data_IF_749900689636
#
_entry.id   IF_749900689636
#
_cell.length_a   1.000
_cell.length_b   1.000
_cell.length_c   1.000
_cell.angle_alpha   90.00
_cell.angle_beta   90.00
_cell.angle_gamma   90.00
#
_symmetry.space_group_name_H-M   'P 1'
#
loop_
_entity.id
_entity.type
_entity.pdbx_description
1 polymer ?
#
# COMPACT_ATOMS: atom_id res chain seq x y z
N UNK A 1 -17.54 -34.48 -27.86
CA UNK A 1 -17.94 -35.11 -26.53
C UNK A 1 -19.62 -35.92 -27.49
N UNK A 2 -19.64 -37.11 -26.89
CA UNK A 2 -21.49 -37.68 -27.51
C UNK A 2 -21.62 -38.61 -26.43
N UNK A 3 -23.01 -39.12 -26.15
CA UNK A 3 -23.68 -39.85 -25.91
C UNK A 3 -23.60 -40.98 -26.38
N UNK A 4 -24.00 -42.67 -25.90
CA UNK A 4 -24.17 -43.06 -26.77
C UNK A 4 -24.19 -44.72 -26.24
N UNK A 5 -24.76 -46.00 -26.44
CA UNK A 5 -24.53 -47.25 -26.25
C UNK A 5 -24.66 -48.32 -26.86
N UNK A 6 -25.83 -49.18 -26.60
CA UNK A 6 -25.62 -50.39 -27.62
C UNK A 6 -26.55 -50.37 -28.35
N UNK A 7 -26.31 -51.13 -29.56
CA UNK A 7 -27.25 -51.08 -30.94
C UNK A 7 -29.13 -51.45 -30.46
N UNK A 8 -28.23 -52.59 -29.83
CA UNK A 8 -30.18 -53.06 -29.78
C UNK A 8 -30.97 -52.34 -28.39
N UNK A 9 -30.63 -51.29 -27.90
CA UNK A 9 -30.93 -50.08 -26.77
C UNK A 9 -31.37 -48.56 -27.80
N UNK A 10 -30.45 -48.92 -28.99
CA UNK A 10 -30.89 -47.60 -30.20
C UNK A 10 -32.16 -48.15 -30.55
N UNK A 11 -32.53 -49.21 -31.17
CA UNK A 11 -32.87 -49.25 -32.08
C UNK A 11 -34.32 -49.44 -31.22
N UNK A 12 -34.85 -50.32 -30.23
CA UNK A 12 -35.61 -50.03 -29.15
C UNK A 12 -36.50 -48.52 -29.36
N UNK A 13 -34.93 -47.24 -28.91
CA UNK A 13 -35.51 -46.06 -29.21
C UNK A 13 -36.06 -45.60 -30.16
N UNK A 14 -35.74 -46.25 -31.07
CA UNK A 14 -36.07 -45.18 -32.14
C UNK A 14 -37.36 -46.13 -32.71
N UNK A 15 -37.42 -47.17 -32.31
CA UNK A 15 -39.29 -47.40 -32.43
C UNK A 15 -40.03 -47.30 -31.72
N UNK A 16 -39.79 -47.15 -30.71
CA UNK A 16 -40.56 -45.98 -29.36
C UNK A 16 -41.04 -45.10 -30.11
N UNK A 17 -40.15 -44.37 -30.29
CA UNK A 17 -40.15 -42.31 -31.04
C UNK A 17 -40.72 -42.79 -31.95
N UNK A 18 -40.56 -43.69 -33.08
CA UNK A 18 -42.14 -43.83 -34.35
C UNK A 18 -43.06 -43.92 -33.73
N UNK A 19 -43.68 -45.21 -32.60
CA UNK A 19 -44.64 -45.39 -32.37
C UNK A 19 -45.20 -44.04 -32.06
N UNK A 20 -44.67 -43.20 -30.54
CA UNK A 20 -44.81 -41.70 -30.35
C UNK A 20 -45.11 -40.81 -31.40
N UNK A 21 -44.78 -41.05 -32.52
CA UNK A 21 -45.25 -39.73 -33.58
C UNK A 21 -46.29 -40.22 -34.30
N UNK A 22 -46.41 -41.85 -34.30
CA UNK A 22 -47.97 -42.41 -34.81
C UNK A 22 -49.09 -41.97 -33.94
N UNK A 23 -48.73 -42.00 -32.53
CA UNK A 23 -49.92 -41.75 -31.73
C UNK A 23 -50.21 -40.17 -31.75
N UNK A 24 -49.25 -39.71 -31.52
CA UNK A 24 -49.50 -37.81 -31.61
C UNK A 24 -49.74 -38.40 -32.93
N UNK A 25 -49.78 -38.75 -33.73
CA UNK A 25 -50.63 -38.36 -35.10
C UNK A 25 -52.40 -38.22 -35.05
N UNK A 26 -52.58 -39.85 -34.69
CA UNK A 26 -53.75 -40.52 -34.59
C UNK A 26 -54.46 -39.20 -33.27
N UNK A 27 -54.02 -38.72 -32.13
CA UNK A 27 -54.77 -38.53 -31.41
C UNK A 27 -55.01 -36.72 -32.23
N UNK A 28 -53.83 -36.21 -33.14
CA UNK A 28 -54.39 -34.74 -33.61
C UNK A 28 -55.28 -34.83 -34.80
N UNK A 29 -55.26 -35.72 -35.77
CA UNK A 29 -56.21 -36.52 -36.44
C UNK A 29 -57.82 -36.37 -35.57
N UNK A 30 -57.80 -36.84 -34.60
CA UNK A 30 -59.00 -37.32 -33.87
C UNK A 30 -59.55 -35.83 -32.83
N UNK A 31 -58.50 -34.96 -32.98
CA UNK A 31 -58.85 -33.42 -32.67
C UNK A 31 -59.18 -32.79 -33.75
N UNK A 32 -59.00 -33.08 -35.19
CA UNK A 32 -59.70 -32.21 -36.18
C UNK A 32 -60.52 -32.99 -36.95
N UNK A 33 -61.16 -34.39 -36.53
CA UNK A 33 -62.80 -34.72 -36.39
C UNK A 33 -63.18 -34.25 -35.41
N UNK A 34 -62.68 -33.57 -34.51
CA UNK A 34 -63.48 -32.83 -33.47
C UNK A 34 -64.62 -33.97 -32.58
N UNK A 35 -63.40 -35.16 -32.23
CA UNK A 35 -63.70 -36.32 -31.19
C UNK A 35 -64.01 -35.78 -29.78
N UNK A 36 -64.97 -36.12 -29.36
CA UNK A 36 -64.60 -35.16 -27.40
C UNK A 36 -63.94 -36.13 -26.91
N UNK A 37 -63.06 -35.06 -26.00
CA UNK A 37 -61.96 -35.85 -25.21
C UNK A 37 -62.57 -36.89 -23.99
N UNK A 38 -64.14 -37.26 -23.76
CA UNK A 38 -64.92 -38.22 -22.75
C UNK A 38 -64.84 -39.10 -23.89
N UNK A 39 -64.36 -39.34 -24.92
CA UNK A 39 -64.96 -40.67 -25.73
C UNK A 39 -63.90 -41.26 -25.41
N UNK A 40 -64.42 -42.71 -25.64
CA UNK A 40 -63.36 -43.76 -24.79
C UNK A 40 -62.13 -44.11 -25.86
N UNK A 41 -62.43 -43.82 -27.32
CA UNK A 41 -61.24 -44.31 -28.11
C UNK A 41 -60.11 -43.10 -27.95
N UNK A 42 -60.58 -41.88 -27.44
CA UNK A 42 -59.69 -40.68 -27.24
C UNK A 42 -59.34 -41.12 -25.92
N UNK A 43 -59.57 -41.56 -25.01
CA UNK A 43 -58.85 -41.59 -23.70
C UNK A 43 -57.84 -42.61 -24.17
N UNK A 44 -58.23 -44.08 -24.53
CA UNK A 44 -57.53 -45.11 -24.72
C UNK A 44 -56.31 -44.66 -26.14
N UNK A 45 -55.99 -43.69 -26.86
CA UNK A 45 -54.97 -43.03 -27.68
C UNK A 45 -54.28 -42.10 -26.47
N UNK A 46 -54.41 -41.52 -25.68
CA UNK A 46 -54.18 -40.43 -24.82
C UNK A 46 -53.57 -41.30 -23.51
N UNK A 47 -54.09 -42.64 -23.33
CA UNK A 47 -53.30 -43.57 -22.45
C UNK A 47 -52.18 -44.43 -23.01
N UNK A 48 -52.40 -45.27 -24.09
CA UNK A 48 -51.28 -44.96 -25.02
C UNK A 48 -50.29 -44.58 -25.27
N UNK A 49 -50.82 -43.32 -25.54
CA UNK A 49 -48.99 -42.02 -25.98
C UNK A 49 -48.43 -41.88 -24.52
N UNK A 50 -48.93 -41.97 -23.35
CA UNK A 50 -48.50 -41.41 -22.11
C UNK A 50 -47.61 -42.93 -21.81
N UNK A 51 -48.33 -44.28 -22.12
CA UNK A 51 -47.27 -45.14 -21.64
C UNK A 51 -46.24 -45.78 -22.70
N UNK A 52 -46.11 -45.26 -23.83
CA UNK A 52 -44.94 -44.91 -25.03
C UNK A 52 -44.04 -43.79 -24.42
N UNK A 53 -44.96 -42.94 -24.33
CA UNK A 53 -43.86 -41.61 -23.04
C UNK A 53 -43.01 -42.31 -22.47
N UNK A 54 -43.37 -42.88 -21.52
CA UNK A 54 -42.69 -43.87 -20.12
C UNK A 54 -41.65 -44.71 -20.77
N UNK A 55 -41.75 -45.07 -22.36
CA UNK A 55 -41.28 -46.37 -23.02
C UNK A 55 -40.18 -45.61 -23.14
N UNK A 56 -40.34 -44.57 -24.53
CA UNK A 56 -39.17 -43.61 -24.75
C UNK A 56 -38.20 -43.16 -23.38
N UNK A 57 -39.06 -42.62 -22.36
CA UNK A 57 -37.46 -42.01 -21.02
C UNK A 57 -37.03 -43.34 -20.87
N UNK A 58 -36.94 -44.39 -20.53
CA UNK A 58 -36.92 -45.65 -20.59
C UNK A 58 -35.64 -46.74 -21.49
N UNK A 59 -36.28 -45.97 -22.38
CA UNK A 59 -35.56 -46.59 -23.41
C UNK A 59 -34.10 -45.50 -23.64
N UNK A 60 -34.47 -44.55 -24.00
CA UNK A 60 -33.63 -43.42 -23.73
C UNK A 60 -32.26 -43.42 -22.64
N UNK A 61 -32.79 -43.55 -21.26
CA UNK A 61 -31.81 -44.15 -20.27
C UNK A 61 -31.29 -45.29 -20.63
N UNK A 62 -31.82 -46.19 -21.39
CA UNK A 62 -30.82 -47.55 -21.17
C UNK A 62 -29.91 -47.38 -22.60
N UNK A 63 -30.50 -46.56 -23.68
CA UNK A 63 -29.46 -45.82 -24.92
C UNK A 63 -27.76 -45.38 -24.43
N UNK A 64 -28.28 -44.01 -23.60
CA UNK A 64 -27.37 -43.34 -23.80
C UNK A 64 -26.35 -43.74 -22.29
N UNK A 65 -26.32 -44.65 -22.29
CA UNK A 65 -25.65 -45.27 -21.42
C UNK A 65 -23.64 -44.73 -21.41
N UNK A 66 -22.86 -44.21 -22.05
CA UNK A 66 -21.73 -44.11 -22.25
C UNK A 66 -21.48 -42.79 -22.57
N UNK A 67 -20.14 -42.27 -22.06
CA UNK A 67 -19.88 -40.34 -22.60
C UNK A 67 -18.80 -40.96 -23.33
N UNK A 68 -18.63 -40.36 -24.86
CA UNK A 68 -17.29 -40.86 -25.69
C UNK A 68 -16.65 -39.22 -25.71
N UNK A 69 -15.56 -39.04 -25.35
CA UNK A 69 -14.50 -37.82 -25.14
C UNK A 69 -13.32 -38.80 -25.77
N UNK A 70 -12.18 -37.16 -26.20
CA UNK A 70 -11.32 -37.21 -26.99
C UNK A 70 -9.81 -37.38 -25.26
N UNK A 71 -8.89 -37.88 -25.53
CA UNK A 71 -7.87 -38.50 -24.61
C UNK A 71 -6.53 -38.61 -25.35
N UNK A 72 -5.56 -38.73 -24.60
CA UNK A 72 -4.12 -38.88 -25.54
C UNK A 72 -4.46 -40.11 -26.18
N UNK A 73 -4.59 -41.26 -25.89
CA UNK A 73 -4.93 -42.49 -26.70
C UNK A 73 -5.85 -42.39 -28.02
N UNK A 74 -6.19 -41.25 -28.20
CA UNK A 74 -7.80 -40.91 -28.97
C UNK A 74 -9.11 -41.11 -28.49
N UNK A 75 -10.23 -41.51 -29.08
CA UNK A 75 -11.27 -41.46 -28.21
C UNK A 75 -11.71 -42.38 -27.15
N UNK A 76 -11.77 -42.39 -25.93
CA UNK A 76 -12.35 -43.03 -24.92
C UNK A 76 -13.93 -42.69 -24.36
N UNK A 77 -14.28 -43.72 -23.80
CA UNK A 77 -15.63 -44.11 -23.24
C UNK A 77 -15.29 -43.84 -21.55
N UNK A 78 -16.24 -43.61 -21.04
CA UNK A 78 -16.70 -43.69 -19.66
C UNK A 78 -18.23 -44.35 -19.57
N UNK A 79 -18.61 -45.08 -18.60
CA UNK A 79 -20.03 -45.22 -18.03
C UNK A 79 -21.15 -43.84 -17.69
N UNK A 80 -21.70 -43.97 -18.28
CA UNK A 80 -22.83 -42.75 -17.83
C UNK A 80 -24.40 -43.57 -17.44
N UNK A 81 -24.96 -43.55 -15.92
CA UNK A 81 -25.94 -43.54 -15.50
C UNK A 81 -26.61 -42.53 -14.83
N UNK A 82 -27.83 -42.50 -16.24
CA UNK A 82 -28.62 -41.49 -15.44
C UNK A 82 -29.36 -41.59 -14.30
N UNK A 83 -29.02 -40.99 -12.98
CA UNK A 83 -29.60 -40.71 -11.79
C UNK A 83 -30.23 -40.21 -11.62
N UNK A 84 -32.06 -40.28 -10.88
CA UNK A 84 -32.62 -39.39 -10.83
C UNK A 84 -32.25 -38.55 -8.81
N UNK A 85 -32.53 -37.95 -8.33
CA UNK A 85 -32.29 -37.84 -7.11
C UNK A 85 -33.63 -37.01 -7.03
N UNK A 86 -34.08 -36.84 -5.93
CA UNK A 86 -35.36 -36.16 -5.21
C UNK A 86 -36.47 -36.03 -6.41
N UNK A 87 -36.83 -36.80 -7.23
CA UNK A 87 -37.52 -36.65 -8.45
C UNK A 87 -36.79 -35.38 -9.98
N UNK A 88 -35.31 -34.96 -9.51
CA UNK A 88 -35.17 -33.86 -10.24
C UNK A 88 -33.74 -34.83 -10.87
N UNK A 89 -33.57 -34.37 -12.28
CA UNK A 89 -32.59 -34.50 -13.34
C UNK A 89 -31.76 -33.44 -14.02
N UNK A 90 -30.52 -33.89 -13.45
CA UNK A 90 -29.77 -32.88 -14.28
C UNK A 90 -28.21 -33.31 -14.84
N UNK A 91 -28.89 -34.07 -15.83
CA UNK A 91 -27.74 -34.48 -17.13
C UNK A 91 -26.21 -33.77 -17.28
N UNK A 92 -26.56 -32.73 -17.40
CA UNK A 92 -25.11 -31.98 -17.31
C UNK A 92 -24.25 -32.04 -16.12
N UNK A 93 -25.04 -31.64 -14.86
CA UNK A 93 -24.01 -31.86 -14.18
C UNK A 93 -23.59 -33.11 -13.67
N UNK A 94 -24.02 -34.21 -14.16
CA UNK A 94 -23.65 -35.94 -14.48
C UNK A 94 -22.81 -35.51 -15.00
N UNK A 95 -23.08 -34.88 -16.14
CA UNK A 95 -21.83 -35.18 -17.65
C UNK A 95 -20.65 -34.80 -16.86
N UNK A 96 -20.48 -33.76 -15.89
CA UNK A 96 -19.40 -33.11 -15.61
C UNK A 96 -18.54 -33.68 -14.61
N UNK A 97 -19.87 -34.14 -13.21
CA UNK A 97 -19.38 -35.25 -12.65
C UNK A 97 -18.26 -36.22 -13.43
N UNK A 98 -18.94 -36.98 -14.23
CA UNK A 98 -17.79 -38.24 -14.70
C UNK A 98 -16.78 -37.79 -15.49
N UNK A 99 -16.99 -36.90 -16.32
CA UNK A 99 -15.78 -35.78 -16.76
C UNK A 99 -14.60 -35.27 -15.67
N UNK A 100 -14.94 -34.82 -14.76
CA UNK A 100 -14.10 -34.50 -13.94
C UNK A 100 -13.55 -36.10 -12.82
N UNK A 101 -14.24 -37.12 -12.52
CA UNK A 101 -13.71 -38.16 -12.38
C UNK A 101 -12.71 -38.83 -13.16
N UNK A 102 -12.90 -38.51 -14.35
CA UNK A 102 -12.13 -39.43 -15.71
C UNK A 102 -10.79 -38.39 -15.52
N UNK A 103 -10.67 -36.73 -15.00
CA UNK A 103 -9.85 -35.85 -15.08
C UNK A 103 -9.90 -35.27 -16.33
N UNK A 104 -11.24 -35.44 -17.14
CA UNK A 104 -10.74 -34.78 -18.41
C UNK A 104 -11.40 -33.50 -18.31
N UNK A 105 -12.27 -32.77 -17.23
CA UNK A 105 -13.01 -31.87 -17.37
C UNK A 105 -12.37 -31.24 -15.96
N UNK A 106 -11.80 -29.62 -15.83
CA UNK A 106 -11.37 -29.15 -14.79
C UNK A 106 -12.18 -28.09 -14.59
N UNK A 107 -12.41 -28.28 -12.72
CA UNK A 107 -13.48 -27.24 -12.23
C UNK A 107 -12.66 -26.21 -11.52
N UNK A 108 -11.51 -26.73 -10.81
CA UNK A 108 -10.69 -25.52 -10.66
C UNK A 108 -9.25 -24.72 -11.69
N UNK A 109 -9.85 -23.64 -11.81
CA UNK A 109 -9.59 -23.15 -12.86
C UNK A 109 -8.36 -22.09 -12.43
N UNK A 110 -9.01 -21.16 -11.33
CA UNK A 110 -8.03 -20.31 -10.86
C UNK A 110 -6.51 -20.56 -10.20
N UNK A 111 -6.57 -21.67 -9.62
CA UNK A 111 -5.70 -22.53 -9.16
C UNK A 111 -3.88 -22.07 -9.64
N UNK A 112 -2.92 -22.19 -9.17
CA UNK A 112 -1.61 -22.40 -9.65
C UNK A 112 -1.08 -23.77 -9.98
N UNK A 113 -2.19 -24.76 -10.15
CA UNK A 113 -1.58 -25.57 -11.05
C UNK A 113 -2.44 -25.74 -12.13
N UNK A 114 -3.08 -24.74 -12.37
CA UNK A 114 -4.62 -24.87 -14.01
C UNK A 114 -2.87 -23.64 -14.65
N UNK A 115 -2.46 -22.75 -14.51
CA UNK A 115 -1.41 -22.45 -14.69
C UNK A 115 0.02 -22.83 -15.31
N UNK A 116 0.21 -24.06 -14.25
CA UNK A 116 1.44 -24.70 -14.62
C UNK A 116 1.10 -25.58 -15.35
N UNK A 117 -0.30 -26.33 -15.97
CA UNK A 117 -0.20 -27.34 -16.67
C UNK A 117 -0.30 -26.50 -17.86
N UNK A 118 -0.94 -25.38 -18.70
CA UNK A 118 -1.05 -24.22 -19.19
C UNK A 118 0.34 -24.08 -19.70
N UNK A 119 0.85 -23.77 -18.54
CA UNK A 119 2.30 -23.27 -19.17
C UNK A 119 3.62 -24.42 -19.62
N UNK A 120 3.10 -25.67 -19.12
CA UNK A 120 3.83 -27.13 -19.41
C UNK A 120 2.98 -27.45 -21.34
N UNK A 121 1.73 -27.14 -21.04
CA UNK A 121 1.11 -28.29 -22.08
C UNK A 121 0.76 -27.34 -23.33
N UNK A 122 0.20 -26.30 -23.14
CA UNK A 122 -0.19 -25.66 -24.19
C UNK A 122 1.26 -24.88 -24.66
N UNK A 123 2.12 -23.83 -24.00
CA UNK A 123 2.80 -23.41 -24.56
C UNK A 123 3.87 -23.71 -24.77
N UNK A 124 4.41 -23.48 -26.09
CA UNK A 124 5.34 -24.59 -26.80
C UNK A 124 6.75 -23.56 -26.80
N UNK A 125 6.66 -22.34 -26.67
CA UNK A 125 8.03 -21.11 -26.29
C UNK A 125 7.35 -19.93 -24.98
N UNK A 126 8.30 -19.44 -25.32
CA UNK A 126 8.43 -18.41 -23.82
C UNK A 126 7.55 -17.43 -24.41
N UNK A 127 6.92 -16.88 -25.27
CA UNK A 127 6.30 -16.02 -26.08
C UNK A 127 5.43 -16.07 -27.39
N UNK A 128 4.38 -16.32 -27.00
CA UNK A 128 2.96 -16.55 -27.89
C UNK A 128 2.08 -15.93 -28.03
N UNK A 129 1.61 -16.26 -29.58
CA UNK A 129 0.04 -14.75 -29.35
C UNK A 129 -1.11 -15.71 -28.35
N UNK A 130 -1.87 -14.75 -28.25
CA UNK A 130 -3.22 -15.40 -27.10
C UNK A 130 -3.89 -16.71 -28.18
N UNK A 131 -4.20 -16.24 -29.49
CA UNK A 131 -5.04 -16.78 -30.16
C UNK A 131 -4.49 -18.02 -30.53
N UNK A 132 -2.99 -18.02 -30.64
CA UNK A 132 -2.52 -19.67 -30.71
C UNK A 132 -2.59 -20.25 -29.50
N UNK A 133 -2.39 -19.84 -28.40
CA UNK A 133 -2.96 -20.71 -27.18
C UNK A 133 -4.17 -21.24 -27.35
N UNK A 134 -5.15 -20.41 -27.21
CA UNK A 134 -6.66 -20.48 -27.83
C UNK A 134 -6.68 -21.59 -28.53
N UNK A 135 -6.06 -21.68 -30.02
CA UNK A 135 -6.15 -23.09 -30.76
C UNK A 135 -5.45 -23.89 -30.46
N UNK A 136 -4.74 -24.16 -29.77
CA UNK A 136 -3.66 -24.96 -29.32
C UNK A 136 -4.96 -26.00 -28.08
N UNK A 137 -5.11 -24.60 -27.27
CA UNK A 137 -5.85 -25.49 -26.09
C UNK A 137 -7.08 -26.36 -26.58
N UNK A 138 -8.05 -25.74 -27.52
CA UNK A 138 -8.96 -26.47 -28.56
C UNK A 138 -8.70 -27.91 -29.18
N UNK A 139 -7.60 -27.66 -30.01
CA UNK A 139 -7.28 -29.06 -30.75
C UNK A 139 -6.25 -30.24 -29.50
N UNK A 140 -5.68 -29.91 -28.76
CA UNK A 140 -4.84 -30.68 -27.82
C UNK A 140 -5.87 -31.42 -27.36
N UNK A 141 -5.74 -32.89 -27.57
CA UNK A 141 -6.62 -34.00 -27.13
C UNK A 141 -6.36 -34.21 -25.89
N UNK A 142 -5.36 -34.26 -25.38
CA UNK A 142 -4.75 -34.15 -24.24
C UNK A 142 -5.24 -33.30 -22.84
N UNK A 143 -5.10 -32.10 -23.29
CA UNK A 143 -5.40 -30.89 -22.66
C UNK A 143 -7.14 -31.40 -22.12
N UNK A 144 -7.14 -30.95 -20.50
CA UNK A 144 -8.59 -30.78 -19.77
C UNK A 144 -9.29 -29.69 -20.67
N UNK A 145 -10.95 -29.90 -20.30
CA UNK A 145 -11.89 -28.98 -20.59
C UNK A 145 -12.21 -28.52 -19.60
N UNK A 146 -12.73 -26.91 -19.75
CA UNK A 146 -13.37 -26.26 -18.76
C UNK A 146 -13.92 -25.08 -19.18
N UNK A 147 -14.21 -24.03 -18.37
CA UNK A 147 -15.39 -23.43 -18.82
C UNK A 147 -15.00 -22.16 -19.57
N UNK A 148 -15.69 -21.76 -20.88
CA UNK A 148 -14.81 -21.14 -21.58
C UNK A 148 -14.20 -19.95 -21.30
N UNK A 149 -14.59 -19.46 -20.61
CA UNK A 149 -13.68 -17.83 -19.55
C UNK A 149 -13.06 -18.16 -19.06
N UNK A 150 -12.16 -19.63 -19.29
CA UNK A 150 -11.32 -20.19 -17.87
C UNK A 150 -9.78 -19.33 -18.26
N UNK A 151 -9.28 -19.36 -20.02
CA UNK A 151 -8.25 -19.17 -20.37
C UNK A 151 -7.95 -17.81 -20.37
N UNK A 152 -8.94 -16.73 -20.34
CA UNK A 152 -9.52 -15.48 -20.49
C UNK A 152 -9.17 -14.90 -19.06
N UNK A 153 -9.85 -15.47 -17.97
CA UNK A 153 -9.57 -15.14 -16.63
C UNK A 153 -7.85 -15.78 -16.38
N UNK A 154 -7.35 -16.39 -16.31
CA UNK A 154 -5.77 -16.85 -16.46
C UNK A 154 -4.89 -15.77 -17.32
N UNK A 155 -5.47 -15.45 -18.08
CA UNK A 155 -4.71 -14.69 -18.76
C UNK A 155 -4.90 -13.33 -17.95
N UNK A 156 -5.39 -12.84 -17.39
CA UNK A 156 -6.13 -11.61 -16.90
C UNK A 156 -5.15 -11.43 -15.82
N UNK A 157 -4.99 -12.96 -14.89
CA UNK A 157 -4.91 -13.22 -13.57
C UNK A 157 -3.39 -12.93 -13.75
N UNK A 158 -2.42 -13.90 -14.75
CA UNK A 158 -1.06 -14.27 -14.47
C UNK A 158 -0.78 -12.13 -14.96
N UNK A 159 -1.44 -11.85 -16.07
CA UNK A 159 -1.04 -10.47 -16.13
C UNK A 159 -0.81 -9.75 -15.11
N UNK A 160 -2.31 -9.22 -14.35
CA UNK A 160 -2.33 -9.04 -13.12
C UNK A 160 -1.33 -8.33 -11.94
N UNK A 161 -0.54 -9.55 -11.76
CA UNK A 161 0.20 -10.58 -11.13
C UNK A 161 1.56 -10.44 -11.81
N UNK A 162 1.83 -9.78 -12.93
CA UNK A 162 3.23 -10.09 -13.37
C UNK A 162 3.85 -11.08 -13.68
N UNK A 163 3.47 -12.89 -13.74
CA UNK A 163 3.78 -13.43 -14.23
C UNK A 163 3.63 -13.56 -15.14
N UNK A 164 3.04 -13.20 -16.15
CA UNK A 164 2.82 -13.22 -17.73
C UNK A 164 3.21 -11.55 -18.08
N UNK A 165 3.31 -11.37 -19.32
CA UNK A 165 3.33 -9.91 -19.84
C UNK A 165 2.45 -10.48 -20.58
N UNK A 166 2.14 -9.40 -20.98
CA UNK A 166 1.07 -8.62 -22.86
C UNK A 166 1.37 -7.68 -23.47
N UNK A 167 2.00 -8.09 -24.47
CA UNK A 167 2.43 -6.95 -25.49
C UNK A 167 1.86 -7.45 -26.80
N UNK A 168 0.97 -6.94 -27.54
CA UNK A 168 0.75 -6.97 -28.94
C UNK A 168 -0.16 -8.01 -29.25
N UNK A 169 -1.10 -8.12 -28.34
CA UNK A 169 -1.87 -9.85 -28.32
C UNK A 169 -0.63 -11.02 -28.30
N UNK A 170 0.71 -10.91 -27.56
CA UNK A 170 1.38 -11.83 -27.62
C UNK A 170 1.42 -11.86 -25.80
N UNK A 171 1.42 -12.98 -25.38
CA UNK A 171 1.56 -13.44 -23.88
C UNK A 171 3.07 -13.99 -23.64
N UNK A 172 4.06 -13.07 -22.77
CA UNK A 172 5.28 -14.05 -22.72
C UNK A 172 5.00 -14.37 -20.70
N UNK A 173 5.63 -15.70 -20.63
CA UNK A 173 5.65 -16.43 -19.37
C UNK A 173 6.90 -16.06 -18.99
N UNK A 174 6.83 -15.70 -17.44
CA UNK A 174 8.08 -15.23 -16.60
C UNK A 174 8.60 -16.79 -16.35
N UNK A 175 9.97 -16.80 -15.69
CA UNK A 175 10.71 -15.65 -15.12
C UNK A 175 10.81 -14.38 -16.37
N UNK A 176 11.16 -12.94 -15.96
CA UNK A 176 11.30 -11.83 -16.67
C UNK A 176 12.88 -11.47 -15.86
N UNK A 177 13.63 -11.40 -16.85
CA UNK A 177 14.93 -10.88 -16.02
C UNK A 177 14.88 -9.59 -15.85
N UNK A 178 15.06 -9.02 -14.67
CA UNK A 178 15.24 -7.02 -14.85
C UNK A 178 16.49 -6.91 -14.06
N UNK A 179 16.68 -5.55 -14.31
CA UNK A 179 17.60 -5.16 -13.58
C UNK A 179 17.40 -4.90 -12.14
N UNK A 180 18.45 -5.33 -10.92
CA UNK A 180 18.47 -4.95 -9.68
C UNK A 180 18.14 -3.31 -9.21
N UNK A 181 17.44 -2.81 -9.01
CA UNK A 181 17.81 -1.47 -8.26
C UNK A 181 17.61 -1.50 -6.85
N UNK A 182 18.32 0.15 -6.58
CA UNK A 182 18.17 0.44 -5.00
C UNK A 182 17.47 1.75 -4.66
N UNK A 183 16.24 1.86 -3.76
CA UNK A 183 16.03 3.16 -3.79
C UNK A 183 16.05 3.47 -1.99
N UNK A 184 16.51 4.56 -1.83
CA UNK A 184 16.89 4.97 -0.94
C UNK A 184 16.18 6.01 -0.53
N UNK A 185 15.58 6.42 1.16
CA UNK A 185 14.91 6.86 1.89
C UNK A 185 15.08 7.51 3.07
N UNK A 186 15.64 9.10 3.51
CA UNK A 186 15.77 9.06 4.53
C UNK A 186 14.39 9.46 5.58
N UNK A 187 14.69 8.93 6.57
CA UNK A 187 13.82 7.95 7.97
C UNK A 187 13.95 9.64 9.14
N UNK A 188 14.97 9.72 9.41
CA UNK A 188 15.22 10.28 10.37
C UNK A 188 16.48 10.85 10.33
N UNK A 189 16.71 12.55 10.77
CA UNK A 189 18.12 12.78 10.57
C UNK A 189 17.93 13.79 12.13
N UNK A 190 19.30 12.87 12.81
CA UNK A 190 19.80 14.05 13.97
C UNK A 190 20.38 15.35 13.34
N UNK A 191 20.12 16.19 14.64
CA UNK A 191 20.10 17.93 14.20
C UNK A 191 21.43 18.15 14.74
N UNK A 192 21.70 17.58 15.85
CA UNK A 192 22.78 17.80 16.81
C UNK A 192 24.43 16.63 16.00
N UNK A 193 24.24 15.99 15.40
CA UNK A 193 24.67 15.33 14.59
C UNK A 193 25.34 14.74 13.09
N UNK A 194 24.26 15.15 12.82
CA UNK A 194 23.92 15.11 10.98
C UNK A 194 23.97 13.32 11.02
N UNK A 195 23.41 12.50 11.70
CA UNK A 195 23.38 10.83 11.51
C UNK A 195 22.30 10.93 11.06
N UNK A 196 22.19 10.26 9.83
CA UNK A 196 20.92 10.03 9.48
C UNK A 196 20.37 8.21 9.67
N UNK A 197 19.31 8.16 9.59
CA UNK A 197 18.78 6.78 9.05
C UNK A 197 18.17 6.52 8.10
N UNK A 198 18.82 5.41 7.21
CA UNK A 198 17.81 5.68 5.49
C UNK A 198 17.39 4.27 5.88
N UNK A 199 16.39 4.47 4.75
CA UNK A 199 15.07 3.31 4.31
C UNK A 199 15.46 2.95 3.28
N UNK A 200 16.05 1.64 3.06
CA UNK A 200 16.71 1.23 1.45
C UNK A 200 16.00 0.05 1.05
N UNK A 201 15.29 -0.21 -0.33
CA UNK A 201 14.87 -1.13 -0.70
C UNK A 201 15.36 -1.45 -1.85
N UNK A 202 15.81 -2.54 -2.22
CA UNK A 202 16.02 -3.71 -3.20
C UNK A 202 15.33 -3.99 -3.96
N UNK A 203 14.81 -3.72 -5.17
CA UNK A 203 14.19 -4.26 -6.45
C UNK A 203 14.85 -5.13 -7.22
N UNK A 204 14.43 -6.33 -8.00
CA UNK A 204 14.31 -7.68 -7.95
C UNK A 204 15.82 -8.34 -8.02
N UNK A 205 16.39 -7.76 -6.44
CA UNK A 205 17.36 -8.52 -5.91
C UNK A 205 17.13 -8.51 -4.61
N UNK A 206 18.36 -9.27 -3.46
CA UNK A 206 18.15 -9.66 -2.56
C UNK A 206 19.49 -9.31 -1.48
N UNK A 207 20.00 -8.69 -2.00
CA UNK A 207 21.47 -8.50 -1.31
C UNK A 207 21.87 -7.35 -1.72
N UNK A 208 21.92 -5.77 -0.53
CA UNK A 208 22.50 -4.64 -0.81
C UNK A 208 23.83 -4.30 -0.16
N UNK A 209 24.66 -3.92 -1.20
CA UNK A 209 26.09 -3.47 -1.21
C UNK A 209 26.17 -2.15 -0.81
N UNK A 210 27.38 -1.86 -0.24
CA UNK A 210 27.41 0.01 0.09
C UNK A 210 28.95 -0.56 0.16
N UNK A 211 30.10 1.53 -0.33
CA UNK A 211 30.69 1.63 -0.45
C UNK A 211 30.55 3.26 -0.21
N UNK A 212 31.87 4.08 0.42
CA UNK A 212 31.82 5.40 0.27
C UNK A 212 32.60 6.20 -0.46
N UNK A 213 33.65 5.21 -1.10
CA UNK A 213 34.87 6.20 -1.94
C UNK A 213 34.78 5.41 -3.21
N UNK A 214 34.03 4.33 -3.26
CA UNK A 214 33.96 3.87 -4.74
C UNK A 214 33.02 3.05 -4.80
N UNK A 215 32.65 2.37 -6.38
CA UNK A 215 31.65 1.64 -6.79
C UNK A 215 31.33 0.68 -6.55
N UNK A 216 30.89 0.36 -5.31
CA UNK A 216 30.28 -0.54 -4.51
C UNK A 216 30.12 -2.13 -5.12
N UNK A 217 30.84 -3.21 -4.85
CA UNK A 217 30.56 -4.65 -5.56
C UNK A 217 30.14 -5.53 -4.41
N UNK A 218 29.97 -6.77 -4.88
CA UNK A 218 29.54 -8.31 -4.05
C UNK A 218 30.66 -8.41 -3.25
N UNK A 219 32.18 -7.78 -2.69
CA UNK A 219 33.03 -7.94 -1.84
C UNK A 219 32.96 -6.57 -1.26
N UNK A 220 32.38 -5.76 -1.41
CA UNK A 220 31.91 -4.31 -0.36
C UNK A 220 30.93 -4.70 1.05
N UNK A 221 31.18 -3.59 1.64
CA UNK A 221 30.26 -3.70 3.06
C UNK A 221 28.57 -4.17 2.41
N UNK A 222 28.18 -5.47 3.22
CA UNK A 222 26.71 -5.23 3.08
C UNK A 222 26.17 -4.46 4.35
N UNK A 223 25.06 -4.34 3.46
CA UNK A 223 23.74 -3.50 4.32
C UNK A 223 23.06 -4.92 5.08
N UNK A 224 23.10 -4.49 6.43
CA UNK A 224 22.18 -5.64 7.54
C UNK A 224 21.35 -5.15 7.55
N UNK A 225 20.69 -4.17 8.20
CA UNK A 225 19.39 -3.86 8.35
C UNK A 225 19.20 -2.56 7.07
N UNK A 226 18.28 -2.94 6.50
CA UNK A 226 17.71 -2.07 5.51
C UNK A 226 16.41 -1.18 5.97
N UNK A 227 15.90 -1.24 6.93
CA UNK A 227 14.93 -0.22 7.26
C UNK A 227 15.75 0.51 8.18
N UNK A 228 16.36 0.46 8.62
CA UNK A 228 17.16 1.47 9.91
C UNK A 228 18.65 1.93 9.59
N UNK A 229 19.20 1.91 8.55
CA UNK A 229 20.57 2.09 8.17
C UNK A 229 21.11 3.34 8.74
N UNK A 230 22.29 3.29 9.65
CA UNK A 230 22.57 4.48 10.23
C UNK A 230 24.03 4.86 9.74
N UNK A 231 24.52 6.27 9.37
CA UNK A 231 25.30 6.59 9.05
C UNK A 231 25.82 8.00 9.09
N UNK A 232 26.99 8.53 8.96
CA UNK A 232 27.23 10.06 9.04
C UNK A 232 27.83 9.91 7.98
N UNK A 233 27.72 9.65 7.04
CA UNK A 233 28.52 9.73 5.62
C UNK A 233 28.31 11.18 5.01
N UNK A 234 28.84 11.61 4.33
CA UNK A 234 28.01 12.42 3.10
C UNK A 234 27.95 11.88 2.19
N UNK A 235 28.32 11.11 1.44
CA UNK A 235 28.12 10.07 0.29
C UNK A 235 28.40 8.81 0.20
N UNK A 236 27.40 8.04 0.27
CA UNK A 236 27.16 6.55 0.02
C UNK A 236 27.15 6.21 -1.42
N UNK A 237 27.47 5.32 -2.09
CA UNK A 237 26.88 4.27 -2.70
C UNK A 237 26.24 3.06 -3.14
N UNK A 238 25.10 2.45 -3.34
CA UNK A 238 24.46 1.24 -2.81
C UNK A 238 24.27 0.51 -4.11
N UNK A 239 24.98 -0.80 -4.04
CA UNK A 239 24.06 -1.72 -5.07
C UNK A 239 23.91 -2.67 -4.79
N UNK A 240 22.57 -3.08 -5.62
CA UNK A 240 21.74 -4.35 -5.23
C UNK A 240 22.45 -5.19 -6.38
N UNK A 241 22.53 -6.54 -5.69
CA UNK A 241 22.52 -8.21 -6.42
C UNK A 241 21.52 -9.21 -5.85
N UNK A 242 21.06 -9.15 -6.96
CA UNK A 242 20.12 -10.90 -6.89
C UNK A 242 21.36 -12.31 -6.88
N UNK A 243 21.25 -13.04 -5.68
CA UNK A 243 21.80 -14.20 -5.23
C UNK A 243 21.48 -15.61 -6.62
N UNK A 244 20.11 -15.54 -6.88
CA UNK A 244 19.79 -16.27 -7.67
C UNK A 244 20.35 -16.27 -8.91
N UNK A 245 20.96 -15.22 -9.69
CA UNK A 245 21.69 -15.42 -10.74
C UNK A 245 20.41 -15.32 -11.74
N UNK A 246 18.79 -14.98 -11.47
CA UNK A 246 17.99 -14.66 -12.68
C UNK A 246 17.63 -12.76 -13.34
N UNK A 247 18.07 -11.91 -12.13
CA UNK A 247 18.21 -10.75 -12.72
C UNK A 247 19.49 -10.18 -12.85
N UNK A 248 20.16 -9.72 -13.74
CA UNK A 248 21.17 -8.66 -14.05
C UNK A 248 21.17 -7.56 -13.16
N UNK A 249 22.48 -7.43 -12.84
CA UNK A 249 22.82 -6.28 -11.74
C UNK A 249 22.49 -5.12 -12.34
N UNK A 250 22.06 -3.96 -12.26
CA UNK A 250 21.95 -2.96 -12.65
C UNK A 250 22.58 -1.88 -11.83
N UNK A 251 22.47 -0.57 -12.06
CA UNK A 251 23.32 0.88 -11.70
C UNK A 251 23.18 0.67 -10.46
N UNK A 252 24.71 1.42 -10.19
CA UNK A 252 24.61 2.03 -8.37
C UNK A 252 23.82 3.17 -8.52
N UNK A 253 23.03 3.08 -7.16
CA UNK A 253 22.33 4.16 -6.40
C UNK A 253 23.61 5.19 -5.87
N UNK A 254 23.39 6.28 -6.06
CA UNK A 254 24.25 7.47 -5.29
C UNK A 254 23.37 8.15 -4.58
N UNK A 255 23.87 8.13 -3.23
CA UNK A 255 23.29 8.96 -1.96
C UNK A 255 24.21 10.02 -2.05
N UNK A 256 23.54 11.23 -1.30
CA UNK A 256 24.10 12.13 -0.82
C UNK A 256 23.57 12.89 0.27
N UNK A 257 23.72 13.18 1.60
CA UNK A 257 23.56 13.80 2.58
C UNK A 257 23.50 15.11 2.49
N UNK A 258 23.33 16.19 3.38
CA UNK A 258 23.24 17.39 3.53
C UNK A 258 23.39 18.00 4.79
N UNK A 259 24.87 19.15 4.61
CA UNK A 259 25.30 19.52 5.58
C UNK A 259 24.28 20.69 5.73
N UNK A 260 24.12 21.32 7.36
CA UNK A 260 23.40 22.04 8.15
C UNK A 260 24.14 23.14 9.01
N UNK A 261 23.79 24.55 8.95
CA UNK A 261 24.76 25.37 9.42
C UNK A 261 23.77 26.32 10.84
N UNK A 262 24.06 25.71 11.84
CA UNK A 262 23.87 26.60 13.15
C UNK A 262 24.87 27.79 13.52
N UNK A 263 23.82 28.81 14.16
CA UNK A 263 24.74 29.72 14.46
C UNK A 263 24.12 30.27 15.86
N UNK A 264 25.03 30.55 16.77
CA UNK A 264 24.82 31.00 18.30
C UNK A 264 25.52 32.64 18.50
N UNK A 265 24.56 33.69 19.00
CA UNK A 265 25.52 34.88 19.26
C UNK A 265 25.16 34.99 20.59
N UNK A 266 26.55 35.69 21.07
CA UNK A 266 27.12 35.97 22.24
C UNK A 266 27.39 37.37 22.86
N UNK A 267 27.67 37.77 23.86
CA UNK A 267 28.19 38.19 24.64
C UNK A 267 29.24 38.69 25.54
N UNK A 268 30.59 38.93 25.07
CA UNK A 268 31.62 38.91 25.86
C UNK A 268 32.28 39.60 26.40
N UNK A 269 32.91 40.42 27.03
CA UNK A 269 33.69 41.76 27.39
C UNK A 269 33.16 42.59 26.65
N UNK A 270 31.85 43.07 26.80
CA UNK A 270 31.41 43.77 25.77
C UNK A 270 31.42 44.09 24.18
N UNK A 271 31.76 42.89 23.76
CA UNK A 271 31.27 42.78 22.19
C UNK A 271 30.89 41.52 21.78
N UNK A 272 29.82 41.68 20.74
CA UNK A 272 29.39 40.91 20.53
C UNK A 272 29.95 39.44 19.70
N UNK A 273 29.85 38.28 19.32
CA UNK A 273 30.30 37.55 19.37
C UNK A 273 29.71 36.62 18.08
N UNK A 274 29.92 35.61 16.97
CA UNK A 274 29.39 34.85 16.40
C UNK A 274 29.89 33.45 16.67
N UNK A 275 29.04 32.47 16.33
CA UNK A 275 29.99 30.88 16.73
C UNK A 275 28.67 30.34 15.53
N UNK A 276 29.53 30.07 14.83
CA UNK A 276 28.93 29.15 13.67
C UNK A 276 29.51 27.10 13.65
N UNK A 277 28.91 26.58 13.53
CA UNK A 277 28.79 25.45 13.43
C UNK A 277 28.21 24.80 12.37
N UNK A 278 28.59 23.72 11.65
CA UNK A 278 28.89 22.72 10.69
C UNK A 278 27.73 21.89 11.31
N UNK A 279 26.79 20.79 10.32
CA UNK A 279 26.36 19.52 11.31
C UNK A 279 25.60 18.92 9.92
N UNK A 280 26.73 17.60 9.74
CA UNK A 280 27.91 17.30 10.22
C UNK A 280 28.98 17.89 9.73
N UNK A 281 30.02 18.05 10.60
CA UNK A 281 31.44 18.44 10.15
C UNK A 281 31.92 18.80 9.11
N UNK A 282 32.02 20.30 8.64
CA UNK A 282 32.75 20.74 7.46
C UNK A 282 33.37 21.86 7.73
N UNK A 283 33.99 22.02 6.67
CA UNK A 283 34.75 23.54 6.54
C UNK A 283 33.56 24.68 6.12
N UNK A 284 33.65 26.07 6.88
CA UNK A 284 32.72 27.15 7.27
C UNK A 284 33.54 28.04 6.37
N UNK A 285 32.72 28.75 5.64
CA UNK A 285 33.59 30.17 5.02
C UNK A 285 32.59 31.28 5.49
N UNK A 286 33.18 32.36 5.54
CA UNK A 286 31.53 33.36 6.12
C UNK A 286 32.41 34.80 5.73
N UNK A 287 31.44 35.79 6.03
CA UNK A 287 32.22 37.16 5.17
C UNK A 287 30.74 37.90 6.37
N UNK A 288 31.36 39.19 7.01
CA UNK A 288 30.54 40.15 7.49
C UNK A 288 30.40 41.34 7.28
N UNK A 289 30.82 41.78 5.55
CA UNK A 289 30.55 42.91 4.75
C UNK A 289 29.07 42.52 4.12
N UNK A 290 28.80 41.10 4.15
CA UNK A 290 27.64 41.03 2.84
C UNK A 290 28.31 40.32 1.45
N UNK A 291 29.43 40.46 1.49
CA UNK A 291 29.55 39.28 0.43
C UNK A 291 29.67 38.24 0.18
N UNK A 292 29.78 37.36 -1.38
CA UNK A 292 29.52 36.07 -1.39
C UNK A 292 30.31 35.09 -0.58
N UNK A 293 30.33 34.26 0.43
CA UNK A 293 31.24 33.51 1.05
C UNK A 293 31.93 32.38 0.55
N UNK A 294 31.07 32.48 -0.71
CA UNK A 294 32.62 31.40 -1.27
C UNK A 294 33.13 31.93 -2.34
N UNK A 295 33.58 33.11 -2.51
CA UNK A 295 34.34 34.13 -3.75
C UNK A 295 35.26 34.76 -2.50
N UNK A 296 34.56 34.90 -1.43
CA UNK A 296 35.29 36.32 -1.00
C UNK A 296 35.05 35.68 0.88
N UNK A 297 34.62 34.57 1.28
CA UNK A 297 34.68 34.49 2.13
C UNK A 297 36.19 33.46 3.05
N UNK A 298 36.14 33.94 4.30
CA UNK A 298 37.01 33.99 5.56
C UNK A 298 36.91 32.22 5.82
N UNK A 299 38.08 31.93 6.24
CA UNK A 299 37.69 30.19 7.33
C UNK A 299 37.68 30.56 8.33
N UNK A 300 36.55 29.74 9.06
CA UNK A 300 36.12 29.77 10.49
C UNK A 300 36.80 28.64 11.05
N UNK A 301 37.79 29.47 11.94
CA UNK A 301 38.60 28.46 12.76
C UNK A 301 37.04 28.56 14.27
N UNK A 302 37.33 29.79 14.92
CA UNK A 302 36.30 30.05 16.04
C UNK A 302 35.34 31.23 16.17
N UNK A 303 35.23 31.16 17.23
CA UNK A 303 33.72 32.27 17.57
C UNK A 303 34.51 33.54 17.36
N UNK A 304 34.14 33.95 16.33
CA UNK A 304 35.00 36.16 15.63
C UNK A 304 33.81 36.93 16.62
N UNK A 305 34.52 38.09 16.50
CA UNK A 305 34.09 39.39 17.25
C UNK A 305 33.16 40.02 16.03
N UNK A 306 31.67 40.26 15.87
CA UNK A 306 30.80 41.16 14.94
C UNK A 306 31.26 42.12 14.97
N UNK A 307 31.92 42.93 13.57
CA UNK A 307 32.92 44.31 13.28
C UNK A 307 31.06 45.29 13.49
N UNK A 308 31.12 46.64 14.29
CA UNK A 308 29.95 47.01 14.68
C UNK A 308 29.40 48.06 13.40
N UNK A 309 29.57 47.92 12.49
CA UNK A 309 29.07 47.97 10.73
C UNK A 309 28.48 47.07 10.14
N UNK A 310 28.95 45.52 10.72
CA UNK A 310 27.94 44.20 9.79
C UNK A 310 26.37 44.73 10.10
N UNK A 311 25.98 43.88 9.12
CA UNK A 311 24.58 44.20 8.81
C UNK A 311 24.10 42.69 8.40
N UNK A 312 24.94 42.23 7.89
CA UNK A 312 24.67 40.28 7.69
C UNK A 312 26.06 39.51 7.78
N UNK A 313 25.80 38.32 8.66
CA UNK A 313 26.76 37.57 8.69
C UNK A 313 26.34 36.33 7.51
N UNK A 314 26.52 36.38 6.25
CA UNK A 314 26.72 35.06 5.72
C UNK A 314 27.27 33.87 5.77
N UNK A 315 27.14 32.77 5.30
CA UNK A 315 28.11 31.86 5.54
C UNK A 315 27.88 30.61 4.83
N UNK A 316 28.95 29.66 4.50
CA UNK A 316 28.37 28.19 3.62
C UNK A 316 29.71 27.68 4.27
N UNK A 317 28.95 26.11 4.18
CA UNK A 317 29.58 25.05 4.71
C UNK A 317 29.90 24.10 3.45
N UNK A 318 31.15 23.58 3.09
CA UNK A 318 31.57 22.71 1.94
C UNK A 318 32.26 20.95 2.57
N UNK A 319 32.16 20.01 2.09
CA UNK A 319 33.07 19.11 2.52
C UNK A 319 32.64 18.01 1.52
N UNK A 320 33.56 17.65 0.91
CA UNK A 320 33.53 16.02 0.19
C UNK A 320 32.92 16.87 -1.43
N UNK A 321 33.14 18.16 -1.86
CA UNK A 321 31.85 18.63 -2.69
C UNK A 321 30.60 18.66 -2.55
N UNK A 322 30.10 18.55 -1.49
CA UNK A 322 28.30 18.96 -0.78
C UNK A 322 28.97 20.28 -0.60
N UNK A 323 27.66 20.96 -0.61
CA UNK A 323 27.88 22.77 -0.82
C UNK A 323 26.66 22.56 0.72
N UNK A 324 26.69 23.26 1.83
CA UNK A 324 25.52 23.65 2.76
C UNK A 324 24.62 24.68 1.92
N UNK A 325 22.85 24.81 1.94
CA UNK A 325 22.56 26.09 2.11
C UNK A 325 23.34 27.84 2.33
N UNK A 326 23.02 28.35 2.21
CA UNK A 326 23.50 30.11 2.35
C UNK A 326 23.12 30.43 3.77
N UNK A 327 23.61 30.36 4.85
CA UNK A 327 23.14 30.93 6.09
C UNK A 327 23.61 32.22 6.00
N UNK A 328 22.03 32.76 6.06
CA UNK A 328 21.93 34.83 6.43
C UNK A 328 22.00 35.06 7.79
N UNK A 329 22.48 35.46 8.23
CA UNK A 329 21.96 36.42 9.42
C UNK A 329 21.96 37.64 9.16
N UNK A 330 21.47 37.89 9.92
CA UNK A 330 21.25 39.62 9.93
C UNK A 330 21.50 40.35 11.30
N UNK A 331 22.45 40.86 11.00
CA UNK A 331 22.55 41.42 12.84
C UNK A 331 22.10 43.06 12.79
N UNK A 332 21.09 42.79 14.00
CA UNK A 332 20.40 44.09 14.15
C UNK A 332 21.48 44.91 14.86
N UNK A 333 21.94 46.00 14.32
CA UNK A 333 22.16 46.89 15.50
C UNK A 333 21.20 47.12 16.66
N UNK A 334 21.76 46.63 17.75
CA UNK A 334 21.03 46.95 19.15
C UNK A 334 22.14 48.18 19.43
N UNK A 335 21.42 49.28 19.62
CA UNK A 335 21.40 50.24 20.54
C UNK A 335 21.15 49.48 22.15
N UNK A 336 22.68 49.30 22.74
CA UNK A 336 22.45 49.37 24.20
C UNK A 336 21.51 50.11 24.76
N UNK A 337 19.81 49.71 24.97
CA UNK A 337 18.93 50.17 26.39
C UNK A 337 17.36 49.99 25.31
N UNK A 338 16.30 49.74 25.75
CA UNK A 338 16.09 48.40 26.53
C UNK A 338 14.20 48.09 26.61
N UNK A 339 14.19 47.27 25.28
CA UNK A 339 12.66 47.01 25.03
C UNK A 339 12.98 45.56 25.41
N UNK A 340 12.88 45.57 26.69
CA UNK A 340 12.20 44.04 27.43
C UNK A 340 10.71 43.78 26.61
N UNK A 341 10.25 42.98 25.71
CA UNK A 341 8.75 42.56 26.05
C UNK A 341 8.22 43.11 27.10
N UNK A 342 7.26 43.74 27.13
CA UNK A 342 6.62 44.63 28.75
C UNK A 342 5.47 43.93 28.78
N UNK A 343 5.24 42.93 29.53
CA UNK A 343 3.76 42.58 29.92
C UNK A 343 3.01 43.40 30.93
N UNK A 344 2.03 43.96 30.14
CA UNK A 344 0.91 44.71 31.46
C UNK A 344 0.35 43.44 32.21
N UNK A 345 0.74 43.25 33.71
CA UNK A 345 0.45 42.06 34.31
C UNK A 345 -1.14 42.01 34.82
N UNK A 346 -2.06 43.03 34.43
CA UNK A 346 -3.35 42.82 34.92
C UNK A 346 -4.62 42.76 33.05
N UNK A 347 -4.09 42.76 32.24
CA UNK A 347 -4.24 42.91 31.12
C UNK A 347 -4.49 41.21 30.53
N UNK A 348 -5.75 40.96 29.58
CA UNK A 348 -5.65 39.45 29.37
C UNK A 348 -4.88 39.48 27.93
N UNK A 349 -4.19 38.48 27.98
CA UNK A 349 -3.26 38.02 26.64
C UNK A 349 -3.38 36.73 26.02
N UNK A 350 -3.25 37.29 24.89
CA UNK A 350 -3.34 36.22 23.64
C UNK A 350 -1.59 35.37 22.67
N UNK A 351 -1.25 34.10 23.62
CA UNK A 351 -0.22 34.30 22.76
C UNK A 351 -0.25 33.11 21.54
N UNK A 352 0.34 33.30 20.23
CA UNK A 352 -0.03 32.66 19.18
C UNK A 352 1.44 32.58 18.66
N UNK A 353 1.77 30.79 19.08
CA UNK A 353 2.52 30.53 18.99
C UNK A 353 2.41 29.17 18.65
N UNK A 354 2.48 28.29 17.67
CA UNK A 354 2.61 26.63 16.95
C UNK A 354 3.39 25.58 18.10
N UNK A 355 2.73 25.53 18.66
CA UNK A 355 3.24 24.13 19.73
C UNK A 355 3.40 23.20 19.59
N UNK A 356 3.79 22.30 19.82
CA UNK A 356 3.39 20.87 18.99
C UNK A 356 4.18 19.97 20.32
N UNK A 357 3.45 18.61 20.86
CA UNK A 357 4.03 17.94 22.06
C UNK A 357 3.66 16.02 21.45
N UNK A 358 5.11 15.77 21.28
CA UNK A 358 4.37 14.08 20.41
C UNK A 358 4.93 13.21 21.78
N UNK A 359 4.67 13.42 23.09
CA UNK A 359 4.75 12.58 23.98
C UNK A 359 3.79 12.64 25.08
N UNK A 360 3.28 11.28 25.51
CA UNK A 360 1.90 11.08 26.03
C UNK A 360 2.18 12.05 27.05
N UNK A 361 3.20 11.31 28.17
CA UNK A 361 3.73 12.34 29.65
C UNK A 361 3.62 13.50 29.33
N UNK A 362 4.50 14.29 28.28
CA UNK A 362 4.13 15.69 28.15
C UNK A 362 2.92 16.16 28.01
N UNK A 363 2.49 15.58 27.28
CA UNK A 363 0.80 16.13 27.00
C UNK A 363 -0.27 16.30 28.54
N UNK A 364 -0.29 15.19 28.98
CA UNK A 364 -0.14 15.36 30.27
C UNK A 364 -0.01 16.44 31.31
N UNK A 365 1.40 16.40 31.26
CA UNK A 365 1.80 17.87 32.44
C UNK A 365 1.77 19.12 31.40
N UNK A 366 1.43 19.68 30.07
CA UNK A 366 1.08 20.44 29.43
C UNK A 366 -0.68 21.08 29.61
N UNK A 367 -1.02 19.56 30.16
CA UNK A 367 -2.75 19.95 30.44
C UNK A 367 -2.74 20.11 31.82
N UNK A 368 -2.24 20.03 32.47
CA UNK A 368 -1.88 19.97 34.06
C UNK A 368 -1.13 22.04 34.45
N UNK A 369 -0.35 22.05 33.42
CA UNK A 369 -0.10 23.33 33.33
C UNK A 369 -1.13 24.53 32.84
N UNK A 370 -2.05 23.70 32.15
CA UNK A 370 -3.24 24.85 32.04
C UNK A 370 -4.46 25.02 32.70
N UNK A 371 -4.81 23.76 33.61
CA UNK A 371 -5.38 23.90 35.08
C UNK A 371 -4.43 24.99 35.82
N UNK A 372 -3.50 24.68 36.04
CA UNK A 372 -3.03 25.16 37.41
C UNK A 372 -2.80 26.92 36.80
N UNK A 373 -2.93 27.19 35.94
CA UNK A 373 -2.73 28.59 35.17
C UNK A 373 -4.06 28.67 34.95
N UNK A 374 -5.20 28.34 34.66
CA UNK A 374 -6.51 28.36 33.81
C UNK A 374 -6.53 29.39 32.58
N UNK A 375 -5.46 28.58 31.44
CA UNK A 375 -4.69 28.50 30.21
C UNK A 375 -5.88 27.99 29.31
N UNK A 376 -6.82 28.58 28.60
CA UNK A 376 -7.64 27.87 27.34
C UNK A 376 -6.68 27.97 26.09
N UNK A 377 -6.71 27.04 25.49
CA UNK A 377 -6.03 27.25 24.11
C UNK A 377 -7.24 26.98 22.76
N UNK A 378 -6.47 27.30 21.46
CA UNK A 378 -7.65 27.03 20.93
C UNK A 378 -6.78 26.96 19.54
N UNK A 379 -7.29 26.68 18.27
CA UNK A 379 -6.46 25.62 17.23
C UNK A 379 -5.61 24.33 17.44
N UNK A 380 -6.74 23.69 17.85
CA UNK A 380 -6.29 22.12 18.56
C UNK A 380 -6.28 21.19 17.29
N UNK A 381 -5.39 20.25 17.75
CA UNK A 381 -5.21 19.35 17.11
C UNK A 381 -4.61 17.75 18.09
N UNK A 382 -5.92 17.15 18.83
CA UNK A 382 -5.15 16.05 19.92
C UNK A 382 -5.27 14.64 18.97
N UNK A 383 -4.48 14.17 18.48
CA UNK A 383 -4.60 12.77 17.78
C UNK A 383 -4.25 11.54 18.79
N UNK A 384 -5.08 10.44 19.26
CA UNK A 384 -5.02 9.51 20.09
C UNK A 384 -4.83 8.62 19.40
N UNK A 385 -3.41 7.43 19.58
CA UNK A 385 -3.46 6.11 18.66
C UNK A 385 -2.94 5.05 19.77
N UNK A 386 -3.00 3.98 19.00
CA UNK A 386 -2.93 2.88 19.91
C UNK A 386 -0.81 1.96 19.42
N UNK A 387 0.13 2.26 20.19
CA UNK A 387 1.19 1.87 20.10
C UNK A 387 1.52 0.59 19.31
N UNK A 388 0.64 -0.11 18.59
CA UNK A 388 0.74 -1.20 17.93
C UNK A 388 0.28 -0.94 16.72
N UNK A 389 -0.43 -0.45 16.67
CA UNK A 389 -1.12 -0.22 15.29
C UNK A 389 -1.41 1.45 14.94
N UNK A 390 -0.50 1.63 13.81
CA UNK A 390 -0.45 2.96 13.10
C UNK A 390 -2.13 3.32 12.25
N UNK A 391 -2.77 2.21 12.01
CA UNK A 391 -4.58 2.13 11.24
C UNK A 391 -5.31 2.80 11.87
N UNK A 392 -4.60 2.53 13.84
CA UNK A 392 -6.11 2.95 14.94
C UNK A 392 -5.71 3.62 15.42
N UNK A 393 -6.19 5.19 15.23
CA UNK A 393 -6.65 6.70 15.38
C UNK A 393 -7.60 7.12 15.96
N UNK A 394 -7.66 8.33 16.71
CA UNK A 394 -8.87 9.13 17.00
C UNK A 394 -8.31 10.06 17.25
N UNK A 395 -8.30 11.48 15.82
CA UNK A 395 -8.35 12.75 16.00
C UNK A 395 -9.87 13.74 16.73
N UNK A 396 -8.96 15.07 17.35
CA UNK A 396 -10.02 16.01 17.98
C UNK A 396 -9.24 17.05 17.48
N UNK A 397 -10.18 17.60 16.64
CA UNK A 397 -9.66 19.25 16.02
C UNK A 397 -10.34 20.16 16.23
N UNK A 398 -10.05 21.07 16.76
CA UNK A 398 -10.59 22.61 16.84
C UNK A 398 -10.03 24.07 16.18
N UNK A 399 -11.53 24.95 15.92
CA UNK A 399 -10.87 26.34 15.05
C UNK A 399 -10.24 27.12 15.69
N UNK A 400 -9.19 27.52 15.48
CA UNK A 400 -8.83 28.91 16.01
C UNK A 400 -9.60 30.40 17.25
N UNK A 401 -11.04 30.14 16.28
CA UNK A 401 -12.38 30.60 17.78
C UNK A 401 -12.53 29.69 18.62
N UNK A 402 -12.49 28.91 18.55
CA UNK A 402 -13.07 27.85 19.77
C UNK A 402 -11.85 27.20 20.78
N UNK A 403 -11.92 28.46 22.01
CA UNK A 403 -10.88 28.50 23.49
C UNK A 403 -11.29 27.26 24.01
N UNK A 404 -10.48 26.41 24.38
CA UNK A 404 -11.10 25.41 25.45
C UNK A 404 -10.11 25.20 26.89
N UNK A 405 -10.97 25.32 27.97
CA UNK A 405 -10.13 25.06 29.37
C UNK A 405 -9.46 23.40 28.94
N UNK A 406 -8.00 23.59 29.87
CA UNK A 406 -7.21 22.23 29.95
C UNK A 406 -8.28 21.19 30.51
N UNK A 407 -8.69 21.50 31.09
CA UNK A 407 -9.34 20.50 32.06
C UNK A 407 -10.32 20.01 31.37
N UNK A 408 -11.62 20.61 30.42
CA UNK A 408 -12.50 20.30 29.64
C UNK A 408 -11.53 19.05 28.36
N UNK A 409 -10.54 19.48 28.30
CA UNK A 409 -10.14 18.51 27.30
C UNK A 409 -9.37 17.57 27.43
N UNK A 410 -8.95 17.71 28.39
CA UNK A 410 -8.43 16.29 29.34
C UNK A 410 -9.69 15.29 29.17
N UNK A 411 -10.77 15.68 30.14
CA UNK A 411 -12.14 14.96 30.21
C UNK A 411 -12.70 14.41 28.93
N UNK A 412 -12.06 14.88 27.63
CA UNK A 412 -12.54 14.75 26.25
C UNK A 412 -11.51 13.36 26.09
N UNK A 413 -10.42 13.37 26.37
CA UNK A 413 -9.13 12.63 26.37
C UNK A 413 -9.37 11.15 27.10
N UNK A 414 -9.91 11.24 28.14
CA UNK A 414 -9.47 10.42 28.76
C UNK A 414 -11.12 9.61 28.75
N UNK A 415 -12.53 10.35 28.20
CA UNK A 415 -13.39 9.75 27.86
C UNK A 415 -13.53 8.47 26.73
N UNK A 416 -12.24 9.44 25.74
CA UNK A 416 -12.50 8.59 24.46
C UNK A 416 -11.40 7.65 24.33
N UNK A 417 -10.21 7.53 25.64
CA UNK A 417 -9.61 6.36 25.93
C UNK A 417 -10.63 5.52 26.90
N UNK A 418 -10.80 5.74 27.40
CA UNK A 418 -11.86 4.69 28.35
C UNK A 418 -12.86 4.25 27.23
N UNK A 419 -13.78 4.49 26.66
CA UNK A 419 -14.76 4.25 25.66
C UNK A 419 -14.07 3.49 24.54
N UNK A 420 -13.18 3.98 23.82
CA UNK A 420 -13.10 3.58 22.57
C UNK A 420 -11.54 2.69 22.38
N UNK A 421 -10.90 2.90 23.19
CA UNK A 421 -9.51 2.14 23.21
C UNK A 421 -8.90 1.48 25.05
N UNK A 422 -10.17 0.72 25.32
CA UNK A 422 -10.46 0.19 26.71
C UNK A 422 -9.57 -1.14 26.99
N UNK A 423 -8.28 -0.93 27.75
CA UNK A 423 -6.86 -1.59 28.05
C UNK A 423 -5.98 -1.75 27.14
N UNK A 424 -6.18 -1.11 26.39
CA UNK A 424 -5.29 -0.57 24.97
C UNK A 424 -4.02 0.23 25.68
N UNK A 425 -2.55 0.13 25.12
CA UNK A 425 -1.53 1.38 25.42
C UNK A 425 -1.57 2.26 24.45
N UNK A 426 -2.31 3.58 24.64
CA UNK A 426 -2.39 4.59 24.10
C UNK A 426 -1.45 5.54 23.92
N UNK A 427 -1.09 6.32 22.67
CA UNK A 427 -0.20 7.53 22.42
C UNK A 427 -0.53 8.39 22.11
N UNK A 428 -0.65 9.76 22.71
CA UNK A 428 -1.24 10.64 22.38
C UNK A 428 -0.45 11.85 22.17
N UNK A 429 -0.46 12.60 21.21
CA UNK A 429 -0.17 14.05 20.62
C UNK A 429 -1.07 15.02 20.93
N UNK A 430 -0.06 16.38 20.79
CA UNK A 430 -1.28 17.53 20.89
C UNK A 430 -0.50 18.69 20.48
N UNK A 431 -0.90 19.35 19.27
CA UNK A 431 -0.45 20.47 18.37
C UNK A 431 -2.10 21.55 19.19
N UNK A 432 -1.34 23.09 19.75
CA UNK A 432 -2.09 23.84 19.47
C UNK A 432 -1.47 25.03 19.48
N UNK A 433 -2.04 26.31 18.55
CA UNK A 433 -1.75 27.28 17.94
C UNK A 433 -1.93 28.78 18.95
N UNK A 434 -2.95 28.59 19.60
CA UNK A 434 -3.15 30.09 20.77
C UNK A 434 -3.13 29.54 22.17
N UNK A 435 -3.04 29.91 22.89
CA UNK A 435 -3.22 30.07 24.53
C UNK A 435 -3.53 31.49 24.74
N UNK A 436 -4.86 31.23 25.55
CA UNK A 436 -5.25 32.55 26.03
C UNK A 436 -4.91 32.21 28.04
N UNK A 437 -4.87 33.92 28.24
CA UNK A 437 -4.47 33.68 29.54
C UNK A 437 -4.80 34.78 30.31
N UNK A 438 -5.91 34.82 31.27
CA UNK A 438 -7.00 35.61 31.71
C UNK A 438 -5.97 36.81 32.20
N UNK A 439 -4.45 37.03 32.54
CA UNK A 439 -3.72 38.15 33.17
C UNK A 439 -2.48 37.97 32.46
N UNK A 440 -1.62 38.90 32.23
CA UNK A 440 -0.03 39.15 31.87
C UNK A 440 0.73 38.26 33.01
N UNK A 441 0.05 38.59 34.29
CA UNK A 441 0.99 37.57 35.08
C UNK A 441 0.91 36.16 35.14
N UNK A 442 -0.43 35.65 34.63
CA UNK A 442 -0.69 34.45 34.39
C UNK A 442 0.01 33.92 33.39
N UNK A 443 0.54 34.81 32.41
CA UNK A 443 1.27 34.05 31.29
C UNK A 443 2.76 34.46 32.19
N UNK A 444 3.29 35.55 32.75
CA UNK A 444 4.66 35.41 32.99
C UNK A 444 5.25 34.16 34.17
N UNK A 445 4.41 33.60 34.84
CA UNK A 445 4.39 32.40 35.76
C UNK A 445 4.49 31.56 34.86
N UNK A 446 3.50 31.24 33.78
CA UNK A 446 3.81 29.78 33.23
C UNK A 446 5.02 30.06 32.46
N UNK A 447 5.97 30.96 32.04
CA UNK A 447 6.95 31.36 31.44
C UNK A 447 8.45 30.51 32.18
N UNK A 448 7.89 31.71 33.51
CA UNK A 448 8.64 30.94 34.50
C UNK A 448 8.73 29.46 35.14
N UNK A 449 7.35 28.91 35.25
CA UNK A 449 6.85 27.40 34.97
C UNK A 449 8.05 26.15 34.18
N UNK A 450 8.15 26.91 32.80
CA UNK A 450 8.61 26.37 32.18
C UNK A 450 10.30 26.43 31.82
N UNK A 451 10.61 27.55 32.80
CA UNK A 451 12.03 27.90 32.65
C UNK A 451 12.53 28.57 31.75
N UNK A 452 11.59 29.59 31.30
CA UNK A 452 11.43 30.44 29.96
C UNK A 452 12.29 31.99 30.57
N UNK A 453 12.39 32.43 29.24
CA UNK A 453 12.76 33.91 29.88
C UNK A 453 11.67 34.62 27.83
N UNK A 454 11.48 36.01 28.79
CA UNK A 454 10.54 36.33 27.75
C UNK A 454 11.22 36.69 26.40
N UNK A 455 12.60 36.70 26.12
CA UNK A 455 13.53 36.31 24.93
C UNK A 455 13.21 34.97 23.95
N UNK A 456 12.25 34.13 24.84
CA UNK A 456 12.17 33.23 24.15
C UNK A 456 10.79 33.32 22.78
N UNK A 457 10.16 34.40 23.11
CA UNK A 457 9.44 35.02 22.54
C UNK A 457 9.24 36.20 21.54
N UNK A 458 8.36 36.40 20.26
CA UNK A 458 8.45 37.33 19.48
C UNK A 458 7.35 38.36 19.87
N UNK A 459 7.62 39.88 19.88
CA UNK A 459 6.62 40.31 20.17
C UNK A 459 5.06 40.53 19.47
N UNK A 460 5.33 39.95 18.35
CA UNK A 460 4.15 39.84 17.25
C UNK A 460 3.60 38.23 17.45
N UNK A 461 4.08 37.33 18.51
CA UNK A 461 3.47 36.35 18.83
C UNK A 461 2.38 36.75 20.24
N UNK A 462 2.60 37.94 20.96
CA UNK A 462 1.93 38.37 22.12
C UNK A 462 0.77 39.12 21.54
N UNK A 463 -0.62 39.32 21.62
CA UNK A 463 -1.19 39.74 21.68
C UNK A 463 -2.06 40.36 23.04
N UNK A 464 -2.57 41.41 23.33
CA UNK A 464 -3.11 42.24 24.69
C UNK A 464 -3.56 43.55 24.82
#
# INVERSE_FOLDING_TARGET
MFLSGNKDTMDKLLQSSKEYRGMKKIISDMDKERTPQSNPQYKQAQDKLDKIKLRILQSSRETFSKIYYPSKKGITSADFLMEFKENNYNGEEQIIKVLTDRKKFEKDVSGDMFRKKCEDRIFTQKKMRFIDIKERAAIDSKWQWYIPSALETLKNNMVSKDVWRENGGYIEKGPFIEKTQVSVREVYRDSETGEVTLSIKNLYGDKVYYDIDSEPTSASMKVKDLSNFKTKELKLDFLCIDSSGVNETGEVYHWENKIELKYSEFINNNNRYMELKAIPDATIKYTTDGSNPKEHGGIYDEAFIIPENTVYVLAIAEKDGIESNKLEVKINKVDIEPDRIQINKEKPLILIKNTRINETAEVYKELERFKNFNVEISDISVCISTSKDTEKWIEISTGKEAFIEGEKLESQIENIKTNLFDKEKTDITLDYRQSYYKTGQSFLDVVADKKMTLEDFKEEEIEQ
#
